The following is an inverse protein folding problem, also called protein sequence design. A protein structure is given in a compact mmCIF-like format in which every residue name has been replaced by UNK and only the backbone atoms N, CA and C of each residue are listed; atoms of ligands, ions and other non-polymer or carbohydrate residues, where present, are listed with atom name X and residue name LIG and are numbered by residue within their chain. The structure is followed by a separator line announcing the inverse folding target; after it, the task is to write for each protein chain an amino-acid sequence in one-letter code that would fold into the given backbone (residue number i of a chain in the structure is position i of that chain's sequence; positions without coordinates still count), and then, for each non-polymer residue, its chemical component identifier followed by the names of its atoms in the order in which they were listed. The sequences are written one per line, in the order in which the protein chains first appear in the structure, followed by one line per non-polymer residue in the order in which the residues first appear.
data_IF_183382395483
#
_entry.id   IF_183382395483
#
_cell.length_a   1.000
_cell.length_b   1.000
_cell.length_c   1.000
_cell.angle_alpha   90.00
_cell.angle_beta   90.00
_cell.angle_gamma   90.00
#
_symmetry.space_group_name_H-M   'P 1'
#
loop_
_entity.id
_entity.type
_entity.pdbx_description
1 polymer ?
#
# COMPACT_ATOMS: atom_id res chain seq x y z
N UNK A 1 -25.01 16.43 -30.00
CA UNK A 1 -26.38 15.78 -29.48
C UNK A 1 -25.87 13.97 -30.07
N UNK A 2 -25.06 13.21 -30.86
CA UNK A 2 -25.26 12.61 -31.22
C UNK A 2 -24.97 11.53 -29.66
N UNK A 3 -23.72 11.64 -29.03
CA UNK A 3 -23.70 10.78 -27.85
C UNK A 3 -24.69 10.32 -26.92
N UNK A 4 -25.97 11.80 -26.68
CA UNK A 4 -26.95 11.71 -25.87
C UNK A 4 -27.87 10.95 -26.07
N UNK A 5 -27.88 10.63 -27.93
CA UNK A 5 -28.81 9.74 -28.07
C UNK A 5 -28.19 8.13 -28.05
N UNK A 6 -27.26 8.10 -28.32
CA UNK A 6 -26.04 7.11 -28.10
C UNK A 6 -26.20 5.94 -26.16
N UNK A 7 -26.05 7.24 -25.25
CA UNK A 7 -26.64 6.90 -24.30
C UNK A 7 -28.13 6.24 -23.82
N UNK A 8 -28.88 7.14 -24.24
CA UNK A 8 -30.07 7.01 -23.92
C UNK A 8 -30.69 5.36 -24.38
N UNK A 9 -29.70 5.22 -25.66
CA UNK A 9 -30.20 3.72 -26.36
C UNK A 9 -29.80 2.69 -25.72
N UNK A 10 -28.64 2.90 -25.48
CA UNK A 10 -26.98 1.46 -25.03
C UNK A 10 -28.23 1.65 -23.60
N UNK A 11 -27.95 2.47 -22.73
CA UNK A 11 -28.10 2.83 -21.41
C UNK A 11 -29.98 2.44 -21.00
N UNK A 12 -31.02 2.69 -21.95
CA UNK A 12 -32.48 2.97 -21.62
C UNK A 12 -32.93 3.78 -20.60
N UNK A 13 -32.07 4.67 -20.46
CA UNK A 13 -32.64 5.90 -19.65
C UNK A 13 -33.17 6.88 -20.01
N UNK A 14 -33.63 7.71 -19.07
CA UNK A 14 -34.42 9.06 -20.22
C UNK A 14 -33.56 10.20 -19.73
N UNK A 15 -32.66 11.12 -20.52
CA UNK A 15 -32.21 12.08 -20.64
C UNK A 15 -32.33 13.36 -21.28
N UNK A 16 -32.07 14.53 -20.68
CA UNK A 16 -32.39 15.68 -21.40
C UNK A 16 -30.92 16.69 -21.55
N UNK A 17 -30.44 17.14 -22.38
CA UNK A 17 -29.54 18.40 -22.03
C UNK A 17 -30.33 19.86 -22.23
N UNK A 18 -29.77 20.98 -21.22
CA UNK A 18 -30.01 22.17 -21.42
C UNK A 18 -29.11 23.08 -21.49
N UNK A 19 -28.41 23.37 -22.54
CA UNK A 19 -27.12 24.67 -22.68
C UNK A 19 -27.42 25.74 -22.84
N UNK A 20 -26.62 26.49 -21.97
CA UNK A 20 -26.86 27.93 -21.51
C UNK A 20 -25.41 28.64 -22.12
N UNK A 21 -25.77 29.20 -22.93
CA UNK A 21 -24.57 30.20 -23.71
C UNK A 21 -24.41 31.41 -22.96
N UNK A 22 -23.56 32.25 -22.97
CA UNK A 22 -23.38 33.37 -22.35
C UNK A 22 -23.83 34.39 -23.94
N UNK A 23 -23.85 34.08 -25.19
CA UNK A 23 -23.88 34.83 -26.13
C UNK A 23 -25.04 34.39 -26.82
N UNK A 24 -26.05 33.68 -26.60
CA UNK A 24 -27.39 33.63 -26.71
C UNK A 24 -28.79 33.51 -25.47
N UNK A 25 -29.45 34.58 -25.70
CA UNK A 25 -30.56 34.97 -25.04
C UNK A 25 -31.67 33.62 -24.09
N UNK A 26 -31.43 32.46 -24.86
CA UNK A 26 -32.08 31.37 -24.67
C UNK A 26 -31.63 30.12 -24.53
N UNK A 27 -31.97 28.99 -23.79
CA UNK A 27 -31.08 28.06 -23.55
C UNK A 27 -31.36 27.14 -25.07
N UNK A 28 -30.20 26.02 -25.37
CA UNK A 28 -30.09 25.23 -26.25
C UNK A 28 -30.72 24.23 -25.90
N UNK A 29 -31.92 23.62 -26.04
CA UNK A 29 -32.71 22.60 -25.39
C UNK A 29 -32.64 21.07 -26.20
N UNK A 30 -32.32 19.78 -25.89
CA UNK A 30 -32.96 18.62 -26.61
C UNK A 30 -33.12 17.43 -25.38
N UNK A 31 -34.08 16.68 -26.05
CA UNK A 31 -34.08 16.36 -27.43
C UNK A 31 -35.16 17.41 -28.77
N UNK A 32 -36.30 18.15 -27.25
CA UNK A 32 -37.34 19.02 -28.01
C UNK A 32 -37.87 20.09 -26.43
N UNK A 33 -38.79 20.83 -26.34
CA UNK A 33 -38.77 21.49 -25.32
C UNK A 33 -39.51 20.88 -24.27
N UNK A 34 -40.60 19.99 -25.00
CA UNK A 34 -41.40 19.30 -24.59
C UNK A 34 -40.94 18.05 -24.27
N UNK A 35 -40.02 17.31 -24.06
CA UNK A 35 -39.16 16.23 -23.91
C UNK A 35 -38.37 16.44 -22.71
N UNK A 36 -37.72 17.58 -23.05
CA UNK A 36 -37.09 17.65 -21.44
C UNK A 36 -37.66 18.49 -20.67
N UNK A 37 -38.72 18.89 -20.56
CA UNK A 37 -40.16 19.57 -19.33
C UNK A 37 -40.48 17.65 -18.84
N UNK A 38 -40.79 17.15 -19.90
CA UNK A 38 -41.05 14.96 -19.22
C UNK A 38 -39.99 14.61 -18.15
N UNK A 39 -38.80 14.81 -18.72
CA UNK A 39 -37.52 14.13 -18.11
C UNK A 39 -37.57 14.94 -16.41
N UNK A 40 -37.62 16.61 -16.84
CA UNK A 40 -37.61 17.47 -16.15
C UNK A 40 -38.85 17.62 -14.29
N UNK A 41 -39.74 16.87 -15.15
CA UNK A 41 -41.17 16.39 -14.24
C UNK A 41 -40.90 15.41 -13.84
N UNK A 42 -40.44 14.22 -14.28
CA UNK A 42 -40.48 13.33 -13.41
C UNK A 42 -39.41 13.19 -12.51
N UNK A 43 -37.87 13.70 -12.75
CA UNK A 43 -36.69 13.87 -11.99
C UNK A 43 -36.81 14.92 -10.69
N UNK A 44 -37.88 15.52 -10.98
CA UNK A 44 -38.91 16.70 -9.95
C UNK A 44 -39.55 15.68 -8.90
N UNK A 45 -40.06 14.38 -9.22
CA UNK A 45 -40.55 13.55 -8.53
C UNK A 45 -40.14 12.92 -7.55
N UNK A 46 -38.89 12.08 -7.73
CA UNK A 46 -37.48 12.07 -7.28
C UNK A 46 -37.45 12.70 -6.37
N UNK A 47 -37.30 11.88 -4.42
CA UNK A 47 -37.40 11.95 -3.48
C UNK A 47 -35.63 12.78 -3.91
N UNK A 48 -35.59 14.40 -2.88
CA UNK A 48 -34.16 15.21 -2.73
C UNK A 48 -32.99 14.45 -2.63
N UNK A 49 -33.32 13.49 -1.96
CA UNK A 49 -31.99 12.50 -0.90
C UNK A 49 -31.12 11.78 -2.05
N UNK A 50 -32.52 11.31 -2.89
CA UNK A 50 -31.92 10.43 -4.13
C UNK A 50 -31.62 11.30 -5.70
N UNK A 51 -31.97 12.26 -5.93
CA UNK A 51 -31.81 13.10 -6.37
C UNK A 51 -30.33 13.44 -6.64
N UNK A 52 -29.60 14.00 -4.82
CA UNK A 52 -28.97 14.28 -5.58
C UNK A 52 -27.68 13.17 -5.09
N UNK A 53 -28.13 12.19 -4.66
CA UNK A 53 -26.46 11.09 -4.46
C UNK A 53 -26.01 10.50 -5.50
N UNK A 54 -26.74 10.72 -6.90
CA UNK A 54 -25.36 10.75 -8.00
C UNK A 54 -25.66 12.14 -9.11
N UNK A 55 -25.66 12.92 -8.26
CA UNK A 55 -25.50 14.54 -9.08
C UNK A 55 -24.01 14.52 -8.94
N UNK A 56 -23.72 15.32 -10.31
CA UNK A 56 -22.16 15.25 -10.23
C UNK A 56 -22.28 16.74 -11.26
N UNK A 57 -21.28 17.62 -10.59
CA UNK A 57 -20.50 18.39 -11.67
C UNK A 57 -19.15 18.11 -12.46
N UNK A 58 -19.05 18.94 -13.56
CA UNK A 58 -17.39 18.84 -14.43
C UNK A 58 -16.17 18.61 -13.59
N UNK A 59 -16.46 19.82 -12.62
CA UNK A 59 -15.25 20.22 -11.66
C UNK A 59 -14.99 19.10 -10.90
N UNK A 60 -16.05 18.86 -10.27
CA UNK A 60 -16.14 18.06 -9.03
C UNK A 60 -15.41 16.21 -9.18
N UNK A 61 -16.02 16.28 -10.68
CA UNK A 61 -16.01 14.98 -11.15
C UNK A 61 -14.20 14.73 -11.93
N UNK A 62 -13.65 15.65 -12.60
CA UNK A 62 -12.33 15.73 -12.58
C UNK A 62 -11.78 15.62 -11.29
N UNK A 63 -11.22 16.71 -10.63
CA UNK A 63 -10.97 16.76 -8.95
C UNK A 63 -11.08 15.26 -8.65
N UNK A 64 -11.91 14.16 -8.33
CA UNK A 64 -12.06 13.17 -7.82
C UNK A 64 -11.34 12.07 -8.97
N UNK A 65 -11.21 12.41 -10.07
CA UNK A 65 -10.36 11.45 -11.04
C UNK A 65 -8.95 11.94 -10.89
N UNK A 66 -8.80 13.01 -10.71
CA UNK A 66 -7.05 13.45 -10.40
C UNK A 66 -7.25 12.72 -8.84
N UNK A 67 -7.70 12.89 -7.84
CA UNK A 67 -7.19 12.37 -6.51
C UNK A 67 -7.02 10.82 -6.53
N UNK A 68 -8.10 9.91 -7.08
CA UNK A 68 -7.63 8.90 -7.56
C UNK A 68 -6.77 8.14 -8.17
N UNK A 69 -6.26 8.95 -9.01
CA UNK A 69 -5.13 8.68 -9.74
C UNK A 69 -3.53 8.56 -8.91
N UNK A 70 -3.50 9.95 -8.38
CA UNK A 70 -2.58 10.47 -7.09
C UNK A 70 -2.37 9.34 -6.27
N UNK A 71 -3.83 8.59 -5.69
CA UNK A 71 -3.64 7.93 -4.44
C UNK A 71 -3.14 6.26 -5.08
N UNK A 72 -3.24 6.15 -6.46
CA UNK A 72 -2.91 4.70 -7.16
C UNK A 72 -1.31 4.98 -7.11
N UNK A 73 -0.93 6.27 -7.89
CA UNK A 73 0.55 6.27 -8.11
C UNK A 73 1.41 6.43 -6.48
N UNK A 74 0.79 6.93 -5.85
CA UNK A 74 1.30 7.23 -4.35
C UNK A 74 1.39 5.48 -4.05
N UNK A 75 0.38 4.60 -4.14
CA UNK A 75 0.52 3.49 -3.73
C UNK A 75 1.71 2.35 -4.60
N UNK A 76 2.03 2.66 -5.54
CA UNK A 76 2.60 1.88 -6.61
C UNK A 76 3.83 2.38 -6.11
N UNK A 77 4.06 3.82 -6.01
CA UNK A 77 5.48 4.68 -5.55
C UNK A 77 5.97 3.83 -4.08
N UNK A 78 4.66 3.57 -3.29
CA UNK A 78 5.44 2.77 -2.03
C UNK A 78 5.25 1.37 -2.42
N UNK A 79 5.13 0.47 -3.36
CA UNK A 79 5.21 -0.86 -3.25
C UNK A 79 6.54 -1.26 -4.29
N UNK A 80 6.92 -0.23 -5.12
CA UNK A 80 8.23 0.15 -5.81
C UNK A 80 9.28 0.19 -4.87
N UNK A 81 9.39 1.31 -4.04
CA UNK A 81 10.30 1.69 -3.18
C UNK A 81 10.62 -0.02 -2.01
N UNK A 82 9.39 -0.39 -1.80
CA UNK A 82 9.67 -1.61 -0.98
C UNK A 82 10.26 -2.88 -1.44
N UNK A 83 9.76 -3.23 -2.95
CA UNK A 83 10.73 -3.80 -4.23
C UNK A 83 12.17 -3.55 -4.43
N UNK A 84 12.22 -1.95 -4.34
CA UNK A 84 13.97 -1.78 -4.53
C UNK A 84 14.72 -1.94 -3.50
N UNK A 85 13.94 -1.95 -2.16
CA UNK A 85 14.31 -2.32 -0.71
C UNK A 85 15.13 -3.64 -0.43
N UNK A 86 13.77 -4.30 -1.27
CA UNK A 86 13.95 -6.12 -0.98
C UNK A 86 14.99 -6.62 -1.62
N UNK A 87 15.27 -5.72 -3.18
CA UNK A 87 16.11 -6.40 -3.86
C UNK A 87 17.65 -6.06 -3.35
N UNK A 88 17.90 -4.40 -2.74
CA UNK A 88 18.81 -4.34 -2.65
C UNK A 88 19.40 -5.24 -1.32
N UNK A 89 18.57 -5.16 -0.59
CA UNK A 89 18.74 -6.46 0.78
C UNK A 89 19.47 -7.64 0.22
N UNK A 90 18.88 -8.20 -0.87
CA UNK A 90 19.16 -9.60 -1.37
C UNK A 90 20.58 -9.45 -2.07
N UNK A 91 20.48 -8.38 -2.97
CA UNK A 91 22.17 -8.02 -3.48
C UNK A 91 23.17 -8.09 -1.94
N UNK A 92 23.09 -7.60 -1.41
CA UNK A 92 24.28 -7.22 -0.38
C UNK A 92 24.00 -8.56 0.79
N UNK A 93 23.33 -9.41 0.28
CA UNK A 93 23.24 -10.97 1.25
C UNK A 93 24.24 -11.65 0.43
N UNK A 94 23.44 -11.73 -0.79
CA UNK A 94 24.56 -12.51 -1.85
C UNK A 94 25.87 -11.96 -2.26
N UNK A 95 26.81 -10.67 -1.24
CA UNK A 95 27.88 -10.54 -1.70
C UNK A 95 27.97 -9.21 -3.27
N UNK A 96 27.51 -9.03 -3.73
CA UNK A 96 27.46 -8.14 -4.64
C UNK A 96 27.21 -6.59 -4.03
N UNK A 97 28.65 -6.50 -4.14
CA UNK A 97 28.49 -5.09 -3.30
C UNK A 97 28.96 -3.90 -4.43
N UNK A 98 27.69 -3.01 -4.78
CA UNK A 98 28.20 -2.27 -5.38
C UNK A 98 27.07 -0.80 -5.41
N UNK A 99 28.48 -0.03 -4.68
CA UNK A 99 28.75 1.64 -3.82
C UNK A 99 27.98 2.44 -4.27
N UNK A 100 28.22 2.15 -5.69
CA UNK A 100 28.12 2.85 -6.94
C UNK A 100 26.63 3.44 -7.02
N UNK A 101 25.75 3.71 -5.94
CA UNK A 101 24.28 3.35 -6.38
C UNK A 101 23.45 4.43 -5.34
N UNK A 102 24.39 4.64 -3.69
CA UNK A 102 23.88 5.08 -2.72
C UNK A 102 24.01 6.97 -3.01
N UNK A 103 22.89 7.26 -2.65
CA UNK A 103 23.44 8.84 -2.02
C UNK A 103 23.32 9.49 -0.91
N UNK A 104 23.61 10.45 -0.70
CA UNK A 104 23.82 10.74 0.54
C UNK A 104 22.87 10.93 1.67
N UNK A 105 21.58 10.44 1.61
CA UNK A 105 20.08 10.33 2.47
C UNK A 105 20.53 8.75 2.53
N UNK A 106 20.45 8.30 1.18
CA UNK A 106 20.45 6.85 1.42
C UNK A 106 21.04 6.25 2.69
N UNK A 107 22.61 6.48 2.68
CA UNK A 107 23.43 6.54 3.50
C UNK A 107 22.89 6.93 5.18
N UNK A 108 22.59 8.32 5.06
CA UNK A 108 22.29 9.06 6.14
C UNK A 108 21.10 7.91 6.82
N UNK A 109 20.30 7.42 5.97
CA UNK A 109 18.89 6.47 6.95
C UNK A 109 19.70 5.03 6.94
N UNK A 110 20.84 4.63 6.21
CA UNK A 110 21.22 3.04 6.38
C UNK A 110 22.17 3.45 8.04
N UNK A 111 22.81 4.54 8.29
CA UNK A 111 23.14 5.21 9.74
C UNK A 111 22.77 4.96 10.72
N UNK A 112 20.96 5.96 10.44
CA UNK A 112 20.48 5.60 11.73
C UNK A 112 19.66 4.46 11.84
N UNK A 113 19.18 3.15 11.09
CA UNK A 113 19.14 1.78 11.36
C UNK A 113 20.29 1.15 11.90
N UNK A 114 21.18 1.49 11.80
CA UNK A 114 22.52 0.31 12.26
C UNK A 114 22.34 1.02 13.74
N UNK A 115 22.68 2.48 13.82
CA UNK A 115 22.36 2.55 15.27
C UNK A 115 20.98 2.28 16.41
N UNK A 116 20.06 2.32 15.79
CA UNK A 116 18.57 1.67 16.12
C UNK A 116 18.95 0.29 16.62
N UNK A 117 19.57 -0.49 15.56
CA UNK A 117 19.72 -1.74 16.04
C UNK A 117 21.06 -2.01 17.08
N UNK A 118 22.10 -1.29 17.04
CA UNK A 118 23.04 -1.49 17.91
C UNK A 118 22.53 -1.14 19.16
N UNK A 119 21.90 -0.26 19.61
CA UNK A 119 20.70 -0.12 20.95
C UNK A 119 20.33 -1.23 21.59
N UNK A 120 19.37 -1.50 20.29
CA UNK A 120 18.65 -2.30 20.71
C UNK A 120 19.36 -3.81 21.36
N UNK A 121 20.22 -4.00 21.11
CA UNK A 121 21.23 -4.77 21.16
C UNK A 121 22.18 -4.75 22.90
N UNK A 122 22.44 -3.79 22.83
CA UNK A 122 22.77 -2.72 24.15
C UNK A 122 21.70 -3.18 25.14
N UNK A 123 20.43 -2.61 24.77
CA UNK A 123 19.37 -2.60 26.19
C UNK A 123 19.26 -4.07 25.96
N UNK A 124 19.15 -5.11 25.28
CA UNK A 124 19.04 -6.67 25.46
C UNK A 124 19.94 -7.46 26.37
N UNK A 125 21.41 -6.56 25.81
CA UNK A 125 22.35 -7.32 26.65
C UNK A 125 21.97 -6.82 28.10
N UNK A 126 22.07 -5.30 28.49
CA UNK A 126 21.52 -4.81 29.74
C UNK A 126 20.34 -5.85 30.59
N UNK A 127 19.22 -6.08 29.75
CA UNK A 127 18.46 -7.28 30.24
C UNK A 127 18.52 -8.17 30.87
N UNK A 128 19.60 -9.16 30.01
CA UNK A 128 20.25 -10.03 30.08
C UNK A 128 21.28 -9.89 31.80
N UNK A 129 21.89 -8.71 32.05
CA UNK A 129 22.34 -8.53 33.21
C UNK A 129 21.17 -8.13 34.58
N UNK A 130 20.55 -7.33 34.38
CA UNK A 130 19.28 -7.69 35.32
C UNK A 130 18.93 -8.48 35.97
N UNK A 131 18.95 -9.76 35.93
CA UNK A 131 18.47 -11.06 36.57
C UNK A 131 18.92 -10.57 38.15
N UNK A 132 18.31 -10.64 38.95
CA UNK A 132 18.47 -10.52 40.52
C UNK A 132 19.43 -11.81 40.77
N UNK A 133 20.64 -11.79 41.22
CA UNK A 133 21.06 -12.87 42.26
C UNK A 133 20.51 -13.00 43.53
N UNK A 134 19.59 -14.03 43.83
CA UNK A 134 19.33 -14.06 44.97
C UNK A 134 18.33 -15.64 45.05
N UNK A 135 19.65 -16.46 44.98
CA UNK A 135 18.38 -17.08 46.43
C UNK A 135 20.02 -18.39 46.78
N UNK A 136 19.94 -18.53 47.78
CA UNK A 136 21.31 -19.49 48.77
C UNK A 136 21.10 -20.85 49.14
N UNK A 137 22.56 -21.13 48.79
CA UNK A 137 22.81 -22.77 49.52
C UNK A 137 23.10 -23.59 49.08
N UNK A 138 24.02 -23.92 49.04
CA UNK A 138 25.03 -25.34 49.56
C UNK A 138 25.99 -26.11 48.23
N UNK A 139 27.07 -26.21 47.95
CA UNK A 139 27.84 -27.49 48.40
C UNK A 139 28.21 -28.23 47.08
N UNK A 140 29.38 -28.23 46.89
CA UNK A 140 30.30 -29.25 46.07
C UNK A 140 30.16 -29.67 44.68
N UNK A 141 31.06 -29.78 43.73
CA UNK A 141 31.27 -30.47 42.77
C UNK A 141 30.50 -31.69 42.30
N UNK A 142 30.20 -31.58 40.92
CA UNK A 142 30.65 -32.31 39.64
C UNK A 142 30.27 -32.03 38.46
N UNK A 143 30.71 -31.13 37.68
CA UNK A 143 30.62 -31.80 36.31
C UNK A 143 29.41 -32.45 35.53
N UNK A 144 27.93 -31.83 35.09
CA UNK A 144 27.47 -32.12 33.35
C UNK A 144 26.98 -30.63 33.08
N UNK A 145 27.61 -30.31 31.75
CA UNK A 145 26.76 -29.14 30.96
C UNK A 145 25.99 -30.54 30.43
N UNK A 146 24.46 -29.34 30.83
CA UNK A 146 23.04 -29.64 29.79
C UNK A 146 22.34 -28.86 29.81
N UNK A 147 22.89 -27.72 29.14
CA UNK A 147 21.93 -26.74 29.15
C UNK A 147 22.40 -26.00 27.74
N UNK A 148 23.10 -26.57 26.85
CA UNK A 148 22.79 -25.81 25.36
C UNK A 148 22.24 -26.41 24.04
N UNK A 149 21.03 -27.27 24.63
CA UNK A 149 20.66 -28.39 23.59
C UNK A 149 19.70 -27.48 22.69
N UNK A 150 18.41 -26.60 23.01
CA UNK A 150 18.38 -25.67 22.16
C UNK A 150 18.62 -24.62 20.77
N UNK A 151 19.83 -24.40 21.00
CA UNK A 151 20.00 -23.43 19.84
C UNK A 151 20.79 -24.61 18.68
N UNK A 152 21.41 -25.46 19.31
CA UNK A 152 21.99 -26.56 18.38
C UNK A 152 20.99 -27.21 17.83
N UNK A 153 19.91 -27.80 18.00
CA UNK A 153 19.36 -28.52 17.51
C UNK A 153 18.41 -27.54 16.09
N UNK A 154 17.88 -26.61 16.51
CA UNK A 154 17.84 -25.15 15.46
C UNK A 154 18.36 -25.37 14.37
N UNK A 155 20.18 -24.98 14.58
CA UNK A 155 20.89 -24.80 13.59
C UNK A 155 20.87 -25.78 12.95
N UNK A 156 20.78 -27.10 13.58
CA UNK A 156 20.84 -28.40 12.40
C UNK A 156 19.70 -28.76 11.98
N UNK A 157 18.78 -27.61 12.10
CA UNK A 157 17.39 -28.34 11.76
C UNK A 157 17.49 -27.61 10.14
N UNK A 158 17.94 -26.20 10.55
CA UNK A 158 17.95 -24.90 9.22
C UNK A 158 18.73 -25.54 8.24
N UNK A 159 19.74 -25.97 8.84
CA UNK A 159 21.15 -26.97 7.97
C UNK A 159 20.66 -28.20 6.68
N UNK A 160 19.85 -28.70 7.84
CA UNK A 160 18.74 -30.04 6.99
C UNK A 160 17.97 -29.59 5.81
N UNK A 161 17.32 -28.30 6.17
CA UNK A 161 16.49 -27.69 4.90
C UNK A 161 17.04 -26.86 4.09
N UNK A 162 18.22 -26.57 4.78
CA UNK A 162 19.00 -25.87 3.27
C UNK A 162 19.95 -26.75 2.49
N UNK A 163 20.38 -28.00 2.86
CA UNK A 163 20.96 -29.06 1.85
C UNK A 163 19.91 -29.80 0.92
N UNK A 164 18.44 -30.09 1.54
CA UNK A 164 17.24 -30.36 0.82
C UNK A 164 16.86 -29.88 -0.29
N UNK A 165 16.98 -28.43 0.14
CA UNK A 165 16.34 -27.54 -0.41
C UNK A 165 17.39 -27.78 -2.14
N UNK A 166 19.05 -27.42 -2.17
CA UNK A 166 19.88 -27.54 -2.94
C UNK A 166 20.07 -28.76 -3.77
N UNK A 167 19.44 -30.14 -3.22
CA UNK A 167 19.82 -31.14 -3.68
C UNK A 167 18.41 -30.96 -5.05
N UNK A 168 17.28 -30.69 -4.18
CA UNK A 168 16.10 -30.50 -5.55
C UNK A 168 16.51 -29.82 -6.54
N UNK A 169 17.14 -28.41 -6.29
CA UNK A 169 16.93 -27.70 -7.42
C UNK A 169 18.30 -27.83 -8.49
N UNK A 170 18.58 -29.06 -8.40
CA UNK A 170 19.91 -29.50 -8.74
C UNK A 170 19.80 -30.83 -9.55
N UNK A 171 18.46 -31.34 -10.04
CA UNK A 171 17.53 -33.10 -10.45
C UNK A 171 16.65 -31.75 -11.70
#
# INVERSE_FOLDING_TARGET
MKKMSELITLCRIDACAIICSQYESQPKVWPSPIGVQQVLFKFKMIPEMEQRKNMVNQESFFSQRTIKEVKQLNKHCKDNRVKKMTQFMFNNICGKWAVHGLNFWDLNDLSLLLDEKMSNIDKRMDAFAITPLNAQGASSSSSSFMVALPLMTMISGWIYELTNLHLNLAS
#
